data_IF_343767506775
#
_entry.id   IF_343767506775
#
_cell.length_a   1.000
_cell.length_b   1.000
_cell.length_c   1.000
_cell.angle_alpha   90.00
_cell.angle_beta   90.00
_cell.angle_gamma   90.00
#
_symmetry.space_group_name_H-M   'P 1'
#
loop_
_entity.id
_entity.type
_entity.pdbx_description
1 polymer ?
#
# COMPACT_ATOMS: atom_id res chain seq x y z
N UNK A 1 1.78 -45.20 8.03
CA UNK A 1 2.46 -43.84 7.92
C UNK A 1 0.92 -42.84 7.41
N UNK A 2 1.34 -42.06 8.49
CA UNK A 2 0.07 -40.47 7.87
C UNK A 2 0.79 -39.60 8.00
N UNK A 3 1.48 -38.76 7.46
CA UNK A 3 2.22 -37.47 7.44
C UNK A 3 0.92 -36.58 7.97
N UNK A 4 0.85 -36.20 8.81
CA UNK A 4 -0.19 -35.20 9.47
C UNK A 4 0.72 -33.89 9.04
N UNK A 5 0.39 -33.27 7.47
CA UNK A 5 0.47 -32.06 7.15
C UNK A 5 -0.41 -31.28 8.38
N UNK A 6 0.33 -30.35 9.12
CA UNK A 6 0.16 -29.42 9.97
C UNK A 6 -0.34 -27.85 9.71
N UNK A 7 -1.84 -28.30 9.14
CA UNK A 7 -1.99 -27.03 9.15
C UNK A 7 -2.14 -25.86 9.84
N UNK A 8 -1.31 -25.31 9.73
CA UNK A 8 -0.89 -24.17 10.45
C UNK A 8 -2.12 -23.23 10.57
N UNK A 9 -2.91 -22.96 11.56
CA UNK A 9 -3.88 -22.21 11.59
C UNK A 9 -3.58 -20.57 11.54
N UNK A 10 -4.34 -19.58 10.87
CA UNK A 10 -3.83 -18.85 10.45
C UNK A 10 -4.11 -18.00 11.98
N UNK A 11 -3.07 -17.17 11.85
CA UNK A 11 -3.04 -15.78 13.21
C UNK A 11 -2.51 -14.82 12.40
N UNK A 12 -3.78 -13.66 13.10
CA UNK A 12 -3.30 -12.33 12.78
C UNK A 12 -1.76 -11.91 13.23
N UNK A 13 -0.94 -10.40 12.47
CA UNK A 13 0.72 -10.19 13.03
C UNK A 13 -0.15 -9.30 14.35
N UNK A 14 0.34 -9.09 15.62
CA UNK A 14 -0.10 -8.42 16.61
C UNK A 14 0.60 -7.23 16.43
N UNK A 15 0.36 -5.40 16.61
CA UNK A 15 0.78 -4.59 17.24
C UNK A 15 1.54 -4.53 18.48
N UNK A 16 3.32 -4.66 17.77
CA UNK A 16 3.92 -4.97 18.76
C UNK A 16 5.14 -3.89 19.03
N UNK A 17 4.94 -2.71 18.32
CA UNK A 17 5.88 -1.95 18.49
C UNK A 17 5.65 -0.64 18.64
N UNK A 18 6.17 0.41 19.85
CA UNK A 18 5.73 1.48 20.31
C UNK A 18 6.78 2.46 19.89
N UNK A 19 7.81 2.37 18.92
CA UNK A 19 8.57 3.27 18.29
C UNK A 19 8.98 2.79 17.01
N UNK A 20 9.41 4.21 16.16
CA UNK A 20 10.10 3.95 15.03
C UNK A 20 11.52 3.11 14.73
N UNK A 21 12.30 2.87 16.00
CA UNK A 21 13.07 2.87 16.58
C UNK A 21 13.16 0.65 16.65
N UNK A 22 11.93 0.75 17.09
CA UNK A 22 11.68 -0.77 17.70
C UNK A 22 11.48 -1.09 16.40
N UNK A 23 10.98 -0.75 15.51
CA UNK A 23 10.63 -1.28 14.00
C UNK A 23 11.91 -1.91 13.37
N UNK A 24 12.51 -1.25 12.95
CA UNK A 24 13.75 -0.71 12.57
C UNK A 24 14.92 -1.84 13.23
N UNK A 25 14.68 -1.88 14.49
CA UNK A 25 15.56 -3.24 14.99
C UNK A 25 14.88 -4.08 14.64
N UNK A 26 13.74 -4.70 14.50
CA UNK A 26 13.07 -5.59 14.87
C UNK A 26 13.47 -6.53 12.80
N UNK A 27 13.12 -5.33 11.95
CA UNK A 27 14.06 -5.21 10.23
C UNK A 27 15.02 -5.68 10.26
N UNK A 28 15.93 -5.13 11.00
CA UNK A 28 17.36 -5.22 10.83
C UNK A 28 17.46 -6.94 11.77
N UNK A 29 16.92 -7.66 12.69
CA UNK A 29 16.85 -9.04 13.03
C UNK A 29 16.53 -9.89 11.96
N UNK A 30 15.63 -9.43 12.25
CA UNK A 30 14.70 -10.29 10.96
C UNK A 30 15.43 -10.55 9.11
N UNK A 31 16.55 -9.81 9.27
CA UNK A 31 17.59 -9.93 8.37
C UNK A 31 16.94 -9.11 6.96
N UNK A 32 15.94 -7.97 7.06
CA UNK A 32 15.42 -7.22 5.90
C UNK A 32 16.53 -6.36 5.71
N UNK A 33 17.66 -6.40 4.69
CA UNK A 33 18.60 -5.74 3.90
C UNK A 33 17.79 -4.71 2.91
N UNK A 34 17.33 -5.23 2.23
CA UNK A 34 16.16 -4.65 0.88
C UNK A 34 14.95 -4.93 0.76
N UNK A 35 14.28 -4.25 0.16
CA UNK A 35 13.00 -4.66 -0.59
C UNK A 35 12.56 -3.88 -1.80
N UNK A 36 11.70 -4.70 -2.60
CA UNK A 36 10.88 -3.49 -4.06
C UNK A 36 10.00 -3.10 -3.25
N UNK A 37 9.99 -1.89 -3.85
CA UNK A 37 8.64 -1.24 -3.24
C UNK A 37 7.90 -0.46 -4.48
N UNK A 38 6.39 -0.91 -4.10
CA UNK A 38 5.18 -0.38 -5.37
C UNK A 38 4.09 0.75 -4.79
N UNK A 39 4.21 1.73 -5.54
CA UNK A 39 3.01 3.04 -5.28
C UNK A 39 2.05 2.40 -6.06
N UNK A 40 0.53 2.07 -5.43
CA UNK A 40 -0.47 2.75 -6.31
C UNK A 40 -1.74 3.28 -5.56
N UNK A 41 -1.81 4.41 -6.71
CA UNK A 41 -3.09 5.58 -6.29
C UNK A 41 -4.27 5.51 -6.46
N UNK A 42 -5.43 5.24 -5.62
CA UNK A 42 -6.89 5.44 -6.21
C UNK A 42 -7.52 6.97 -6.85
N UNK A 43 -7.91 6.52 -8.34
CA UNK A 43 -7.99 7.78 -8.73
C UNK A 43 -9.68 7.35 -9.05
N UNK A 44 -10.20 6.34 -8.14
CA UNK A 44 -12.15 6.33 -8.16
C UNK A 44 -12.41 7.71 -8.36
N UNK A 45 -13.98 7.78 -8.52
CA UNK A 45 -14.90 9.19 -8.70
C UNK A 45 -15.16 9.56 -6.88
N UNK A 46 -15.20 8.58 -6.31
CA UNK A 46 -15.00 7.88 -4.22
C UNK A 46 -14.08 9.96 -4.00
N UNK A 47 -13.33 9.57 -4.38
CA UNK A 47 -12.42 10.85 -4.00
C UNK A 47 -12.92 12.31 -4.15
N UNK A 48 -14.17 12.52 -5.34
CA UNK A 48 -15.01 13.75 -5.40
C UNK A 48 -15.30 14.18 -3.65
N UNK A 49 -16.42 13.55 -3.07
CA UNK A 49 -16.77 13.59 -2.23
C UNK A 49 -16.57 12.97 -0.43
N UNK A 50 -15.28 12.34 -0.74
CA UNK A 50 -14.66 11.45 0.35
C UNK A 50 -14.02 12.18 1.29
N UNK A 51 -13.98 14.03 0.53
CA UNK A 51 -12.76 14.54 1.62
C UNK A 51 -13.65 15.94 2.20
N UNK A 52 -15.45 15.66 2.46
CA UNK A 52 -15.97 16.16 3.22
C UNK A 52 -15.65 16.60 4.23
N UNK A 53 -15.56 15.77 5.16
CA UNK A 53 -15.10 16.34 6.72
C UNK A 53 -13.76 16.77 7.04
N UNK A 54 -13.03 15.75 6.54
CA UNK A 54 -11.37 15.53 6.24
C UNK A 54 -10.27 16.95 5.56
N UNK A 55 -11.35 17.11 4.65
CA UNK A 55 -10.37 18.55 3.50
C UNK A 55 -11.50 19.22 2.98
N UNK A 56 -12.25 19.82 3.68
CA UNK A 56 -13.08 21.07 4.33
C UNK A 56 -14.30 20.71 2.64
N UNK A 57 -14.24 19.31 2.01
CA UNK A 57 -15.67 19.34 1.59
C UNK A 57 -14.67 19.60 -0.36
N UNK A 58 -13.44 19.15 -0.37
CA UNK A 58 -12.58 19.41 -1.40
C UNK A 58 -12.35 17.79 -1.83
N UNK A 59 -12.60 17.91 -2.85
CA UNK A 59 -11.99 16.44 -3.58
C UNK A 59 -10.91 15.83 -2.94
N UNK A 60 -9.87 14.64 -2.64
CA UNK A 60 -9.12 14.28 -2.12
C UNK A 60 -7.75 14.08 -2.76
N UNK A 61 -7.97 14.71 -4.36
CA UNK A 61 -7.05 15.03 -5.17
C UNK A 61 -6.93 16.39 -5.87
N UNK A 62 -7.44 17.18 -5.20
CA UNK A 62 -7.24 19.15 -4.97
C UNK A 62 -6.17 19.08 -5.40
N UNK A 63 -5.83 19.73 -6.52
CA UNK A 63 -4.71 20.08 -6.77
C UNK A 63 -4.47 21.82 -6.81
N UNK A 64 -3.96 22.46 -5.36
CA UNK A 64 -3.92 23.57 -5.66
C UNK A 64 -2.56 24.15 -6.49
N UNK A 65 -2.95 25.15 -7.44
CA UNK A 65 -1.56 25.53 -7.91
C UNK A 65 -0.89 26.76 -7.48
N UNK A 66 -1.64 27.48 -6.36
CA UNK A 66 -0.84 28.38 -5.62
C UNK A 66 -0.16 27.83 -4.11
N UNK A 67 0.12 26.36 -4.19
CA UNK A 67 1.16 25.66 -3.53
C UNK A 67 0.56 25.83 -1.69
N UNK A 68 -0.23 26.42 -1.67
CA UNK A 68 -0.93 26.47 -0.14
C UNK A 68 -1.64 25.21 0.40
N UNK A 69 -1.99 24.44 -0.23
CA UNK A 69 -2.71 23.70 -0.10
C UNK A 69 -2.12 22.52 -0.29
N UNK A 70 -1.76 21.23 0.43
CA UNK A 70 -1.17 20.04 -0.02
C UNK A 70 -2.47 18.72 0.05
N UNK A 71 -2.76 18.42 -0.90
CA UNK A 71 -3.93 17.07 -0.71
C UNK A 71 -3.21 16.15 0.12
N UNK A 72 -3.94 15.02 0.93
CA UNK A 72 -3.95 13.75 1.08
C UNK A 72 -3.08 12.80 0.63
N UNK A 73 -3.19 12.60 -0.36
CA UNK A 73 -2.15 11.66 -1.41
C UNK A 73 -1.13 12.37 -1.47
N UNK A 74 -0.72 13.84 -1.86
CA UNK A 74 0.62 14.48 -1.47
C UNK A 74 1.65 14.09 -0.46
N UNK A 75 0.44 14.56 0.87
CA UNK A 75 1.23 13.92 2.09
C UNK A 75 1.75 12.95 2.11
N UNK A 76 0.85 11.55 2.06
CA UNK A 76 1.11 10.50 2.18
C UNK A 76 2.29 9.89 0.86
N UNK A 77 2.78 10.31 -0.51
CA UNK A 77 3.20 9.72 -0.88
C UNK A 77 4.88 10.33 -0.34
N UNK A 78 4.49 11.95 -0.11
CA UNK A 78 6.06 12.58 0.44
C UNK A 78 6.07 12.04 1.41
N UNK A 79 5.47 11.49 2.22
CA UNK A 79 5.92 10.64 3.64
C UNK A 79 6.45 9.04 3.54
N UNK A 80 5.88 8.60 2.30
CA UNK A 80 6.17 6.97 1.62
C UNK A 80 7.79 7.24 1.50
N UNK A 81 7.79 8.45 0.46
CA UNK A 81 9.13 8.42 0.07
C UNK A 81 10.29 8.80 0.61
N UNK A 82 10.35 9.78 2.26
CA UNK A 82 11.03 9.64 3.04
C UNK A 82 11.22 8.03 3.50
N UNK A 83 10.36 7.74 4.38
CA UNK A 83 10.41 6.43 5.04
C UNK A 83 10.79 5.42 4.46
N UNK A 84 10.81 5.25 2.73
CA UNK A 84 11.04 3.64 2.36
C UNK A 84 12.64 3.89 1.63
N UNK A 85 12.98 5.11 2.08
CA UNK A 85 14.39 5.65 0.93
C UNK A 85 15.26 4.91 1.59
N UNK A 86 15.25 5.09 2.85
CA UNK A 86 16.40 3.45 3.31
C UNK A 86 16.51 2.00 3.01
N UNK A 87 15.23 1.60 2.81
CA UNK A 87 14.80 0.22 2.90
C UNK A 87 15.12 -0.42 1.06
N UNK A 88 14.75 0.84 0.12
CA UNK A 88 14.74 0.43 -1.48
C UNK A 88 15.88 0.59 -1.97
N UNK A 89 16.57 -0.77 -2.54
CA UNK A 89 18.09 -1.22 -3.45
C UNK A 89 17.65 -0.26 -4.97
N UNK A 90 16.52 -0.17 -5.47
CA UNK A 90 16.43 0.13 -6.36
C UNK A 90 16.49 1.70 -6.93
N UNK A 91 16.56 2.39 -7.86
CA UNK A 91 16.99 3.69 -7.95
C UNK A 91 15.30 4.29 -9.20
N UNK A 92 14.83 2.89 -8.95
CA UNK A 92 13.06 3.44 -9.29
C UNK A 92 11.93 2.94 -8.76
N UNK A 93 10.80 3.37 -8.37
CA UNK A 93 9.85 2.51 -7.98
C UNK A 93 8.50 2.39 -8.99
N UNK A 94 7.62 1.32 -8.95
CA UNK A 94 6.98 1.23 -10.17
C UNK A 94 5.69 2.03 -9.31
N UNK A 95 5.27 2.78 -10.19
CA UNK A 95 4.12 3.60 -9.78
C UNK A 95 3.16 3.45 -10.27
N UNK A 96 1.81 2.90 -10.08
CA UNK A 96 0.31 2.91 -10.77
C UNK A 96 -0.60 3.84 -9.98
N UNK A 97 -1.45 4.15 -11.02
CA UNK A 97 -3.03 4.67 -10.82
C UNK A 97 -3.73 3.64 -11.01
N UNK A 98 -4.97 3.27 -9.98
CA UNK A 98 -5.76 2.76 -10.25
C UNK A 98 -7.17 3.56 -10.59
N UNK A 99 -8.38 3.26 -11.06
CA UNK A 99 -9.64 4.25 -11.68
C UNK A 99 -9.31 4.71 -12.55
N UNK A 100 -10.22 5.06 -13.68
CA UNK A 100 -10.31 5.66 -14.84
C UNK A 100 -10.31 4.48 -15.66
N UNK A 101 -10.78 4.94 -17.00
CA UNK A 101 -10.83 3.80 -18.31
C UNK A 101 -12.27 3.00 -17.98
N UNK A 102 -13.12 3.19 -17.65
CA UNK A 102 -14.59 2.34 -17.09
C UNK A 102 -15.07 1.52 -18.48
N UNK A 103 -14.60 1.51 -19.62
CA UNK A 103 -14.75 0.76 -20.75
C UNK A 103 -13.85 -0.39 -20.70
N UNK A 104 -12.59 -0.70 -19.92
CA UNK A 104 -11.83 -1.78 -19.77
C UNK A 104 -12.40 -2.80 -18.91
N UNK A 105 -12.52 -3.93 -19.24
CA UNK A 105 -12.06 -5.25 -18.29
C UNK A 105 -11.71 -4.51 -16.82
N UNK A 106 -12.35 -4.63 -15.51
CA UNK A 106 -11.60 -4.72 -14.23
C UNK A 106 -10.03 -4.53 -13.89
N UNK A 107 -9.70 -5.93 -14.28
CA UNK A 107 -8.38 -6.46 -13.90
C UNK A 107 -7.54 -5.45 -14.95
N UNK A 108 -8.25 -4.60 -15.84
CA UNK A 108 -7.24 -3.66 -16.73
C UNK A 108 -7.13 -2.39 -16.46
N UNK A 109 -8.24 -2.00 -15.55
CA UNK A 109 -8.81 -0.52 -14.89
C UNK A 109 -7.28 0.05 -14.30
N UNK A 110 -6.08 0.26 -14.75
CA UNK A 110 -4.42 0.96 -14.21
C UNK A 110 -4.37 1.15 -15.21
N UNK A 111 -3.21 2.16 -14.78
CA UNK A 111 -1.92 2.88 -15.71
C UNK A 111 -0.59 2.94 -14.91
N UNK A 112 0.31 3.17 -15.73
CA UNK A 112 1.39 3.26 -15.27
C UNK A 112 1.24 5.00 -15.02
N UNK A 113 2.40 5.54 -14.14
CA UNK A 113 2.67 7.11 -13.71
C UNK A 113 3.96 6.93 -14.89
N UNK A 114 5.01 6.34 -15.54
CA UNK A 114 5.87 6.27 -16.69
C UNK A 114 5.99 5.14 -17.25
N UNK A 115 5.88 5.26 -18.76
CA UNK A 115 5.35 4.44 -19.54
C UNK A 115 6.67 3.33 -19.93
N UNK A 116 8.08 3.46 -19.61
CA UNK A 116 8.81 2.40 -19.61
C UNK A 116 9.61 1.72 -18.44
N UNK A 117 10.05 2.92 -17.14
CA UNK A 117 10.96 2.31 -16.57
C UNK A 117 9.69 3.29 -14.97
N UNK A 118 10.50 2.72 -13.75
CA UNK A 118 9.71 3.46 -12.96
C UNK A 118 9.79 4.46 -12.31
N UNK A 119 9.35 5.41 -11.29
CA UNK A 119 9.09 6.68 -11.27
C UNK A 119 10.79 6.73 -10.28
N UNK A 120 11.79 7.88 -10.40
CA UNK A 120 12.76 7.72 -9.28
C UNK A 120 11.92 8.29 -8.36
N UNK A 121 12.63 8.68 -7.15
CA UNK A 121 11.60 8.54 -5.53
C UNK A 121 11.20 9.80 -5.81
N UNK A 122 11.80 10.85 -5.84
CA UNK A 122 11.43 12.47 -6.22
C UNK A 122 10.35 12.74 -7.37
N UNK A 123 10.68 11.67 -8.13
CA UNK A 123 9.49 12.14 -9.60
C UNK A 123 7.69 11.53 -9.33
N UNK A 124 7.86 10.38 -8.08
CA UNK A 124 6.30 9.79 -8.21
C UNK A 124 5.84 11.24 -7.84
N UNK A 125 5.66 12.00 -6.64
CA UNK A 125 5.56 12.72 -6.46
C UNK A 125 4.84 13.78 -7.33
N UNK A 126 5.63 14.45 -8.39
CA UNK A 126 5.73 15.00 -9.77
C UNK A 126 4.60 14.97 -10.89
N UNK A 127 4.85 13.39 -11.06
CA UNK A 127 4.08 12.49 -11.94
C UNK A 127 2.75 12.30 -11.12
N UNK A 128 2.62 12.26 -10.17
CA UNK A 128 1.02 12.10 -9.30
C UNK A 128 0.16 13.66 -9.55
N UNK A 129 1.43 14.66 -9.44
CA UNK A 129 0.97 16.49 -9.98
C UNK A 129 0.16 16.44 -10.90
N UNK A 130 0.75 15.85 -12.19
CA UNK A 130 0.81 15.91 -13.38
C UNK A 130 -0.69 14.89 -13.98
N UNK A 131 -0.98 13.84 -13.16
CA UNK A 131 -2.09 13.20 -13.38
C UNK A 131 -3.14 13.23 -13.00
N UNK A 132 -3.50 13.68 -11.59
CA UNK A 132 -4.22 14.64 -10.55
C UNK A 132 -4.69 15.62 -11.70
N UNK A 133 -3.74 16.59 -11.95
CA UNK A 133 -4.29 17.96 -12.53
C UNK A 133 -4.95 17.72 -13.79
N UNK A 134 -4.94 16.51 -14.42
CA UNK A 134 -5.82 15.82 -16.02
C UNK A 134 -6.87 15.29 -16.08
N UNK A 135 -6.39 14.27 -15.12
CA UNK A 135 -7.68 12.63 -15.06
C UNK A 135 -9.10 13.31 -14.44
N UNK A 136 -9.56 12.54 -15.11
CA UNK A 136 -10.88 12.48 -14.85
C UNK A 136 -11.09 11.21 -14.06
N UNK A 137 -12.05 11.62 -12.84
CA UNK A 137 -12.47 10.32 -12.12
C UNK A 137 -13.56 9.85 -12.40
N UNK A 138 -13.99 8.58 -13.06
CA UNK A 138 -15.30 8.28 -13.80
C UNK A 138 -15.05 6.95 -13.60
N UNK A 139 -15.00 5.86 -12.98
CA UNK A 139 -14.47 4.10 -12.63
C UNK A 139 -14.94 3.90 -11.57
N UNK A 140 -14.97 2.43 -11.44
CA UNK A 140 -15.38 1.59 -10.32
C UNK A 140 -13.99 1.36 -9.71
N UNK A 141 -14.32 1.34 -8.22
CA UNK A 141 -13.27 1.46 -7.01
C UNK A 141 -12.73 -0.32 -7.08
N UNK A 142 -11.90 -0.35 -7.39
CA UNK A 142 -10.92 -1.78 -7.32
C UNK A 142 -9.41 -1.57 -7.40
N UNK A 143 -8.92 -2.00 -6.33
CA UNK A 143 -7.18 -1.65 -6.27
C UNK A 143 -6.98 -3.68 -6.74
N UNK A 144 -7.88 -4.67 -7.14
CA UNK A 144 -7.61 -5.48 -7.52
C UNK A 144 -6.49 -5.61 -8.72
N UNK A 145 -6.30 -4.84 -9.85
CA UNK A 145 -5.64 -5.18 -11.26
C UNK A 145 -4.27 -4.49 -10.37
N UNK A 146 -3.93 -3.96 -9.41
CA UNK A 146 -2.58 -3.30 -8.67
C UNK A 146 -2.20 -4.26 -8.20
N UNK A 147 -2.95 -5.46 -7.32
CA UNK A 147 -1.83 -6.42 -6.38
C UNK A 147 -2.06 -7.74 -7.43
N UNK A 148 -2.58 -7.71 -8.52
CA UNK A 148 -2.26 -8.67 -9.54
C UNK A 148 -0.83 -8.24 -9.88
N UNK A 149 -0.52 -6.75 -10.69
CA UNK A 149 0.63 -6.62 -11.49
C UNK A 149 1.54 -6.95 -10.24
N UNK A 150 1.64 -6.64 -8.92
CA UNK A 150 2.30 -6.77 -7.82
C UNK A 150 2.73 -8.15 -7.56
N UNK A 151 2.17 -9.14 -7.83
CA UNK A 151 1.81 -10.31 -7.75
C UNK A 151 2.86 -10.82 -8.83
N UNK A 152 2.59 -10.56 -10.45
CA UNK A 152 3.25 -10.59 -11.14
C UNK A 152 4.89 -10.07 -11.21
N UNK A 153 5.25 -8.59 -10.56
CA UNK A 153 6.56 -8.69 -10.47
C UNK A 153 7.38 -9.36 -9.41
N UNK A 154 6.65 -9.85 -8.62
CA UNK A 154 7.10 -10.78 -7.39
C UNK A 154 7.00 -11.68 -7.86
N UNK A 155 6.27 -12.50 -8.64
CA UNK A 155 6.47 -13.58 -8.87
C UNK A 155 8.02 -14.00 -9.99
N UNK A 156 8.08 -12.88 -10.66
CA UNK A 156 8.99 -12.89 -11.75
C UNK A 156 10.36 -12.41 -11.35
N UNK A 157 10.47 -11.56 -10.20
CA UNK A 157 12.02 -11.22 -9.68
C UNK A 157 12.15 -12.32 -8.51
N UNK A 158 11.25 -12.86 -7.90
CA UNK A 158 11.54 -13.80 -6.78
C UNK A 158 11.87 -13.27 -5.70
N UNK A 159 11.89 -11.96 -5.88
CA UNK A 159 12.43 -10.80 -4.50
C UNK A 159 10.78 -10.75 -3.62
N UNK A 160 11.15 -9.76 -1.97
CA UNK A 160 10.29 -9.34 -1.10
C UNK A 160 9.77 -8.00 -2.00
N UNK A 161 8.75 -7.57 -2.24
CA UNK A 161 7.91 -6.45 -2.24
C UNK A 161 6.73 -6.04 -1.14
N UNK A 162 6.97 -4.81 -1.77
CA UNK A 162 6.26 -4.41 -0.51
C UNK A 162 5.22 -3.36 -1.88
N UNK A 163 3.95 -3.68 -1.77
CA UNK A 163 2.70 -2.61 -2.44
C UNK A 163 2.22 -2.21 -1.50
N UNK A 164 2.26 -0.64 -1.58
CA UNK A 164 1.62 0.42 -0.76
C UNK A 164 0.41 0.93 -1.85
N UNK A 165 -0.93 0.77 -1.73
CA UNK A 165 -1.78 1.04 -1.70
C UNK A 165 -2.60 2.26 -1.20
N UNK A 166 -2.77 3.57 -1.84
CA UNK A 166 -3.44 5.11 -1.62
C UNK A 166 -4.50 4.57 -1.71
N UNK A 167 -5.92 5.04 -0.65
CA UNK A 167 -6.98 5.02 -1.44
C UNK A 167 -8.01 5.89 -0.34
N UNK A 168 -9.26 6.18 -0.32
CA UNK A 168 -10.28 6.25 0.18
C UNK A 168 -10.98 5.18 0.99
N UNK A 169 -10.81 4.12 1.10
CA UNK A 169 -11.49 3.20 1.36
C UNK A 169 -12.67 2.45 0.66
N UNK A 170 -13.04 2.77 -0.42
CA UNK A 170 -14.38 2.81 -1.05
C UNK A 170 -13.82 1.45 -2.25
N UNK A 171 -14.72 0.47 -2.05
CA UNK A 171 -14.26 -0.80 -2.75
C UNK A 171 -15.81 -1.48 -3.32
N UNK A 172 -15.85 -1.77 -5.06
CA UNK A 172 -17.40 -2.18 -5.33
C UNK A 172 -17.56 -3.60 -5.17
N UNK A 173 -16.28 -4.07 -5.04
CA UNK A 173 -16.61 -5.45 -5.00
C UNK A 173 -15.33 -5.79 -3.83
N UNK A 174 -15.67 -6.29 -2.83
CA UNK A 174 -14.84 -6.52 -1.38
C UNK A 174 -14.59 -7.77 -1.85
N UNK A 175 -15.50 -8.83 -2.32
CA UNK A 175 -15.05 -10.28 -2.29
C UNK A 175 -13.98 -10.75 -3.57
N UNK A 176 -14.49 -9.89 -4.44
CA UNK A 176 -13.34 -9.78 -5.44
C UNK A 176 -11.84 -9.18 -4.92
N UNK A 177 -11.73 -8.21 -4.06
CA UNK A 177 -10.68 -7.80 -3.43
C UNK A 177 -10.25 -8.84 -2.12
N UNK A 178 -10.78 -9.25 -1.74
CA UNK A 178 -10.39 -10.34 -0.66
C UNK A 178 -9.62 -11.48 -1.35
N UNK A 179 -10.09 -12.10 -2.55
CA UNK A 179 -9.61 -13.21 -3.16
C UNK A 179 -8.19 -12.43 -3.62
N UNK A 180 -7.80 -11.40 -4.25
CA UNK A 180 -6.85 -11.11 -4.49
C UNK A 180 -5.62 -10.94 -3.30
N UNK A 181 -6.12 -10.34 -1.75
CA UNK A 181 -5.15 -10.70 -1.08
C UNK A 181 -5.04 -12.22 -0.69
N UNK A 182 -6.20 -12.65 -0.55
CA UNK A 182 -5.50 -14.55 -0.40
C UNK A 182 -4.33 -14.78 -1.38
N UNK A 183 -4.31 -14.27 -2.84
CA UNK A 183 -3.94 -14.95 -3.44
C UNK A 183 -2.39 -14.38 -3.41
N UNK A 184 -2.35 -12.71 -2.72
CA UNK A 184 -1.19 -12.30 -2.71
C UNK A 184 -0.29 -13.12 -1.68
N UNK A 185 -1.03 -13.74 -0.59
CA UNK A 185 -0.17 -14.33 0.37
C UNK A 185 0.57 -15.81 -0.55
N UNK A 186 0.36 -16.15 -1.47
CA UNK A 186 1.01 -16.99 -2.14
C UNK A 186 2.10 -16.44 -2.53
N UNK A 187 2.64 -15.53 -2.67
CA UNK A 187 3.76 -14.34 -2.93
C UNK A 187 4.93 -14.04 -1.94
N UNK A 188 5.38 -13.93 -2.37
CA UNK A 188 6.73 -13.05 -1.80
C UNK A 188 6.46 -11.66 -1.35
N UNK A 189 5.22 -11.12 -0.87
CA UNK A 189 4.39 -9.84 -1.15
C UNK A 189 3.63 -9.60 0.06
N UNK A 190 4.04 -8.29 0.44
CA UNK A 190 3.34 -7.06 1.75
C UNK A 190 2.50 -6.58 0.86
N UNK A 191 1.39 -6.33 1.32
CA UNK A 191 0.61 -5.18 1.28
C UNK A 191 0.32 -4.09 2.72
N UNK A 192 0.59 -2.94 2.56
CA UNK A 192 -0.37 -1.94 3.12
C UNK A 192 -0.51 -0.39 2.44
N UNK A 193 -2.71 -1.16 2.95
CA UNK A 193 -3.61 0.16 2.71
C UNK A 193 -3.21 0.94 3.36
N UNK A 194 -3.05 2.59 2.54
CA UNK A 194 -2.73 3.72 3.42
C UNK A 194 -4.14 4.52 3.23
N UNK A 195 -5.23 4.50 3.98
CA UNK A 195 -6.34 5.11 3.97
C UNK A 195 -5.95 6.75 4.31
N UNK A 196 -6.48 7.31 3.11
CA UNK A 196 -6.91 8.95 3.20
C UNK A 196 -8.42 9.21 3.11
N UNK A 197 -9.37 10.63 4.03
CA UNK A 197 -9.97 10.69 3.70
C UNK A 197 -10.76 10.57 4.77
N UNK A 198 -12.34 10.30 4.35
CA UNK A 198 -13.64 10.11 5.38
C UNK A 198 -13.56 8.61 6.10
N UNK A 199 -13.29 7.99 5.17
CA UNK A 199 -13.22 6.60 5.23
C UNK A 199 -14.63 6.11 4.79
N UNK A 200 -15.59 5.06 5.37
CA UNK A 200 -15.74 4.51 6.61
C UNK A 200 -14.80 3.18 6.23
N UNK A 201 -14.02 2.80 7.24
CA UNK A 201 -12.63 1.91 7.67
C UNK A 201 -12.60 0.41 7.92
N UNK A 202 -14.18 0.22 7.89
CA UNK A 202 -14.60 -1.28 8.34
C UNK A 202 -13.35 -2.25 7.69
N UNK A 203 -14.05 -2.35 6.64
CA UNK A 203 -13.76 -3.28 5.55
C UNK A 203 -12.49 -3.36 5.85
N UNK A 204 -11.14 -2.31 5.65
CA UNK A 204 -10.02 -2.08 5.44
C UNK A 204 -9.52 -3.28 6.83
N UNK A 205 -9.89 -2.67 7.93
CA UNK A 205 -9.48 -3.62 8.76
C UNK A 205 -10.26 -4.88 9.28
N UNK A 206 -11.28 -5.21 8.64
CA UNK A 206 -11.71 -6.51 8.18
C UNK A 206 -10.63 -7.41 7.49
N UNK A 207 -9.77 -6.50 6.48
CA UNK A 207 -9.23 -7.44 5.63
C UNK A 207 -7.65 -7.58 6.49
N UNK A 208 -7.54 -6.36 7.37
CA UNK A 208 -6.15 -6.67 7.78
C UNK A 208 -5.92 -7.60 8.92
N UNK A 209 -7.20 -7.78 10.04
CA UNK A 209 -6.34 -9.19 10.48
C UNK A 209 -7.99 -10.33 10.79
N UNK A 210 -9.24 -10.43 9.50
CA UNK A 210 -9.92 -11.39 9.85
C UNK A 210 -9.91 -12.07 8.08
N UNK A 211 -8.91 -12.16 7.69
CA UNK A 211 -8.67 -13.36 6.25
C UNK A 211 -8.05 -14.62 6.68
N UNK A 212 -8.90 -15.49 7.42
CA UNK A 212 -8.47 -16.87 7.65
C UNK A 212 -7.58 -17.80 6.60
N UNK A 213 -7.93 -17.41 5.23
CA UNK A 213 -7.72 -18.45 4.04
C UNK A 213 -6.24 -17.49 3.30
N UNK A 214 -5.66 -16.77 3.77
CA UNK A 214 -4.57 -16.47 3.43
C UNK A 214 -3.37 -17.07 4.13
N UNK A 215 -2.15 -17.36 3.61
CA UNK A 215 -1.35 -18.09 3.95
C UNK A 215 -0.37 -17.47 5.48
N UNK A 216 -0.29 -16.37 5.13
CA UNK A 216 0.02 -15.39 6.33
C UNK A 216 -0.57 -14.31 6.19
N UNK A 217 -0.56 -13.17 7.35
CA UNK A 217 -1.00 -11.50 7.42
C UNK A 217 0.23 -11.44 6.26
N UNK A 218 -0.56 -11.13 5.26
CA UNK A 218 0.05 -10.12 4.35
C UNK A 218 -0.25 -8.70 3.91
N UNK A 219 -1.33 -8.13 4.44
CA UNK A 219 -2.12 -7.05 4.73
C UNK A 219 -1.87 -6.24 5.97
N UNK A 220 -1.73 -5.34 5.75
CA UNK A 220 -1.66 -3.94 6.41
C UNK A 220 -2.33 -2.64 6.50
N UNK A 221 -3.59 -2.43 7.52
CA UNK A 221 -4.14 -1.18 7.31
C UNK A 221 -3.46 0.02 8.15
N UNK A 222 -3.46 1.48 7.33
CA UNK A 222 -3.13 2.03 7.97
C UNK A 222 -3.81 3.95 8.04
N UNK A 223 -4.79 4.05 8.95
CA UNK A 223 -5.29 5.60 8.62
C UNK A 223 -4.81 6.66 8.60
N UNK A 224 -4.54 6.94 7.51
CA UNK A 224 -3.40 8.26 7.58
C UNK A 224 -3.82 9.66 8.54
N UNK A 225 -5.66 9.64 8.94
CA UNK A 225 -6.21 10.70 9.23
C UNK A 225 -5.74 11.16 10.75
N UNK A 226 -5.73 9.71 11.21
CA UNK A 226 -5.30 9.30 13.03
C UNK A 226 -4.34 9.20 13.56
N UNK A 227 -3.23 9.39 12.43
CA UNK A 227 -1.76 8.80 12.61
C UNK A 227 -1.38 10.10 13.26
N UNK A 228 -0.41 10.09 14.97
CA UNK A 228 -0.18 11.16 15.93
C UNK A 228 0.66 11.57 14.82
N UNK A 229 0.83 13.65 15.28
CA UNK A 229 1.65 14.27 14.04
C UNK A 229 3.13 13.77 14.88
N UNK A 230 4.19 13.33 14.18
CA UNK A 230 5.90 13.22 14.39
C UNK A 230 5.85 14.41 15.21
N UNK A 231 7.30 14.28 15.63
CA UNK A 231 7.96 15.14 16.51
C UNK A 231 9.07 15.94 14.74
N UNK A 232 9.29 17.25 15.38
CA UNK A 232 10.21 17.89 14.60
C UNK A 232 11.33 17.52 13.76
N UNK A 233 11.78 16.53 14.55
CA UNK A 233 12.97 15.49 14.45
C UNK A 233 12.38 14.30 13.51
N UNK A 234 11.31 13.88 13.30
CA UNK A 234 11.23 12.78 12.85
C UNK A 234 9.52 13.03 12.27
N UNK A 235 9.18 14.19 11.77
CA UNK A 235 7.31 14.01 11.26
C UNK A 235 6.86 12.94 11.02
N UNK A 236 7.25 12.16 10.06
CA UNK A 236 6.55 10.97 9.61
C UNK A 236 6.91 9.91 10.36
N UNK A 237 7.69 10.02 11.77
CA UNK A 237 7.63 8.70 12.38
C UNK A 237 6.45 7.78 12.82
N UNK A 238 5.37 8.61 13.12
CA UNK A 238 4.43 7.68 13.52
C UNK A 238 3.43 7.22 12.53
N UNK A 239 3.87 7.76 11.21
CA UNK A 239 3.09 7.27 9.92
C UNK A 239 3.99 5.53 9.45
N UNK A 240 5.70 6.24 9.69
CA UNK A 240 6.62 5.31 9.59
C UNK A 240 6.78 3.75 9.89
N UNK A 241 6.47 4.24 11.54
CA UNK A 241 5.70 3.56 12.36
C UNK A 241 4.53 2.17 12.31
N UNK A 242 3.67 2.77 11.91
CA UNK A 242 2.20 2.19 11.95
C UNK A 242 2.28 1.29 10.58
N UNK A 243 3.28 1.86 9.11
CA UNK A 243 2.86 1.25 8.08
C UNK A 243 3.94 0.36 8.09
N UNK A 244 5.21 0.29 8.89
CA UNK A 244 6.14 -0.73 9.03
C UNK A 244 5.80 -1.73 9.91
N UNK A 245 4.47 -1.40 10.36
CA UNK A 245 4.22 -2.40 11.86
C UNK A 245 4.09 -4.15 12.02
N UNK A 246 4.08 -4.10 10.74
CA UNK A 246 3.92 -6.25 10.57
C UNK A 246 5.04 -6.48 9.55
N UNK A 247 5.52 -5.33 8.86
CA UNK A 247 6.80 -5.63 7.90
C UNK A 247 7.80 -6.68 8.50
N UNK A 248 8.03 -7.02 9.84
CA UNK A 248 9.01 -7.87 10.04
C UNK A 248 8.54 -8.93 10.30
N UNK A 249 7.31 -9.08 11.15
CA UNK A 249 6.53 -10.41 11.10
C UNK A 249 6.36 -10.96 9.32
N UNK A 250 5.64 -10.71 8.55
CA UNK A 250 5.43 -11.13 7.57
C UNK A 250 6.78 -11.01 6.40
N UNK A 251 7.85 -10.20 6.56
CA UNK A 251 8.98 -10.69 6.19
C UNK A 251 9.49 -12.22 6.43
N UNK A 252 9.60 -12.18 8.28
CA UNK A 252 10.17 -13.41 8.65
C UNK A 252 9.82 -14.65 7.90
N UNK A 253 8.08 -14.49 8.03
CA UNK A 253 6.83 -15.75 7.42
C UNK A 253 7.24 -15.71 6.27
N UNK A 254 7.49 -14.69 4.81
CA UNK A 254 7.92 -15.18 3.76
C UNK A 254 9.11 -16.14 3.59
N UNK A 255 9.96 -15.50 4.31
CA UNK A 255 11.25 -16.69 4.73
C UNK A 255 11.09 -17.75 5.09
N UNK A 256 10.53 -18.17 6.25
CA UNK A 256 10.00 -19.93 6.64
C UNK A 256 9.37 -20.10 5.48
N UNK A 257 8.23 -19.94 4.79
CA UNK A 257 7.64 -20.52 3.60
C UNK A 257 8.34 -20.56 2.29
N UNK A 258 9.75 -19.47 2.53
CA UNK A 258 10.30 -20.36 0.85
C UNK A 258 10.09 -19.71 0.01
N UNK A 259 9.43 -18.21 0.14
CA UNK A 259 8.98 -17.48 -1.31
C UNK A 259 10.03 -16.70 -1.92
N UNK A 260 10.99 -16.35 -1.16
CA UNK A 260 12.25 -15.57 -1.84
C UNK A 260 13.16 -16.84 -1.70
N UNK A 261 13.83 -17.04 -3.05
CA UNK A 261 15.69 -17.13 -3.24
C UNK A 261 16.35 -16.62 -1.88
N UNK A 262 17.16 -17.52 -1.19
CA UNK A 262 18.64 -17.21 -0.19
C UNK A 262 19.49 -17.20 -1.33
#
# INVERSE_FOLDING_TARGET
MGCASSTETFQPLPDSYNSLEEVQKALRRVGLQSSDLIIAVDFTESNLWKGEQTFEGRSLHYVDTSGRVVNPYQKVISAITRVFELFNDDDTIPAFGYGGYPDLPVTERYFSFAKDHGCELDDVLQRYFAIASTMELNSSASFVPVIYEAIKMARNSRRYHILIIISNGHIDDPEMARKAIVEASEYPLSIIMVGVGDGPWNMMIEFDDQLPERRFDNFQFVNYNTIPKGNLDNPDGGFAMQALMEIPGQYSRIRRLSLIKN
#
